data_IF_650591864235
#
_entry.id   IF_650591864235
#
_cell.length_a   1.000
_cell.length_b   1.000
_cell.length_c   1.000
_cell.angle_alpha   90.00
_cell.angle_beta   90.00
_cell.angle_gamma   90.00
#
_symmetry.space_group_name_H-M   'P 1'
#
loop_
_entity.id
_entity.type
_entity.pdbx_description
1 polymer ?
#
# COMPACT_ATOMS: atom_id res chain seq x y z
N UNK A 1 30.90 -24.63 -1.67
CA UNK A 1 31.56 -24.38 0.15
C UNK A 1 31.58 -23.22 0.55
N UNK A 2 30.82 -22.73 1.22
CA UNK A 2 30.54 -21.18 1.50
C UNK A 2 31.56 -21.06 2.43
N UNK A 3 32.49 -20.00 2.11
CA UNK A 3 33.90 -20.15 2.69
C UNK A 3 33.03 -19.33 4.12
N UNK A 4 33.84 -19.95 5.18
CA UNK A 4 33.28 -19.34 6.63
C UNK A 4 34.59 -18.70 6.78
N UNK A 5 34.09 -17.19 7.69
CA UNK A 5 35.58 -16.41 7.89
C UNK A 5 36.56 -16.85 8.49
N UNK A 6 37.67 -17.05 8.26
CA UNK A 6 39.07 -17.98 9.00
C UNK A 6 39.02 -17.10 10.36
N UNK A 7 38.31 -16.19 10.70
CA UNK A 7 38.69 -15.51 11.99
C UNK A 7 37.88 -16.24 13.15
N UNK A 8 36.94 -16.87 12.39
CA UNK A 8 35.95 -17.25 13.39
C UNK A 8 36.32 -19.11 13.47
N UNK A 9 37.54 -19.22 13.10
CA UNK A 9 37.97 -20.73 12.93
C UNK A 9 39.20 -20.97 13.70
N UNK A 10 39.10 -21.91 14.96
CA UNK A 10 40.51 -22.49 15.71
C UNK A 10 41.05 -23.35 14.85
N UNK A 11 42.30 -23.25 14.39
CA UNK A 11 43.49 -23.85 14.24
C UNK A 11 44.01 -24.62 15.10
N UNK A 12 44.44 -25.90 15.11
CA UNK A 12 45.83 -25.98 15.82
C UNK A 12 47.02 -26.35 15.26
N UNK A 13 47.95 -26.62 15.67
CA UNK A 13 49.25 -26.21 15.95
C UNK A 13 50.09 -26.82 14.40
N UNK A 14 49.03 -27.42 13.59
CA UNK A 14 49.13 -27.54 12.11
C UNK A 14 48.46 -27.04 11.03
N UNK A 15 48.10 -25.89 11.62
CA UNK A 15 47.14 -24.60 11.19
C UNK A 15 45.91 -25.42 10.35
N UNK A 16 45.54 -26.60 10.80
CA UNK A 16 44.13 -27.10 10.14
C UNK A 16 43.67 -27.24 11.39
N UNK A 17 41.64 -26.67 11.00
CA UNK A 17 40.75 -26.53 11.12
C UNK A 17 40.43 -27.05 11.96
N UNK A 18 39.74 -27.00 12.78
CA UNK A 18 39.17 -28.20 14.21
C UNK A 18 38.11 -27.94 14.91
N UNK A 19 37.77 -26.29 15.24
CA UNK A 19 36.19 -25.79 16.08
C UNK A 19 36.34 -24.59 15.37
N UNK A 20 34.85 -24.55 15.53
CA UNK A 20 34.63 -22.83 15.18
C UNK A 20 34.41 -22.24 16.57
N UNK A 21 34.34 -20.72 16.46
CA UNK A 21 34.62 -20.38 18.09
C UNK A 21 32.95 -19.92 17.89
N UNK A 22 31.66 -20.77 18.51
CA UNK A 22 30.70 -20.33 18.90
C UNK A 22 30.19 -19.20 19.64
N UNK A 23 31.16 -18.96 20.20
CA UNK A 23 31.05 -17.26 21.06
C UNK A 23 30.90 -16.25 19.92
N UNK A 24 32.11 -16.62 18.73
CA UNK A 24 31.94 -15.39 17.68
C UNK A 24 30.73 -15.51 16.62
N UNK A 25 30.09 -17.03 16.63
CA UNK A 25 29.14 -17.24 15.72
C UNK A 25 27.81 -16.99 16.11
N UNK A 26 28.07 -16.89 17.90
CA UNK A 26 26.82 -16.55 18.58
C UNK A 26 25.87 -15.05 18.53
N UNK A 27 27.07 -14.17 18.89
CA UNK A 27 27.49 -13.12 18.83
C UNK A 27 26.55 -12.32 16.86
N UNK A 28 27.37 -12.86 15.84
CA UNK A 28 26.84 -12.73 14.62
C UNK A 28 25.44 -13.34 14.38
N UNK A 29 25.19 -14.04 15.24
CA UNK A 29 24.04 -14.53 14.68
C UNK A 29 23.17 -13.82 15.65
N UNK A 30 23.13 -13.53 16.64
CA UNK A 30 22.25 -12.46 17.82
C UNK A 30 22.36 -11.04 17.11
N UNK A 31 23.54 -10.50 16.28
CA UNK A 31 23.38 -9.22 15.19
C UNK A 31 22.62 -9.10 14.18
N UNK A 32 22.48 -10.41 13.79
CA UNK A 32 21.55 -10.38 12.29
C UNK A 32 20.24 -10.56 13.12
N UNK A 33 19.74 -11.38 13.82
CA UNK A 33 18.39 -11.44 14.55
C UNK A 33 17.66 -10.15 15.18
N UNK A 34 19.01 -9.53 15.72
CA UNK A 34 18.37 -8.03 15.94
C UNK A 34 17.85 -7.10 14.77
N UNK A 35 19.13 -7.72 13.86
CA UNK A 35 18.61 -6.53 12.54
C UNK A 35 17.39 -6.73 12.23
N UNK A 36 17.07 -8.40 11.91
CA UNK A 36 15.87 -8.69 11.15
C UNK A 36 15.05 -8.42 11.82
N UNK A 37 14.58 -8.24 13.18
CA UNK A 37 13.54 -8.08 14.36
C UNK A 37 13.27 -6.69 14.23
N UNK A 38 14.19 -5.64 13.86
CA UNK A 38 13.83 -4.02 13.44
C UNK A 38 13.38 -3.98 12.64
N UNK A 39 13.76 -4.69 11.10
CA UNK A 39 13.24 -4.10 10.31
C UNK A 39 11.96 -5.17 10.20
N UNK A 40 11.34 -6.02 10.46
CA UNK A 40 10.00 -6.81 10.42
C UNK A 40 9.38 -5.78 11.75
N UNK A 41 9.52 -5.21 12.53
CA UNK A 41 8.98 -4.25 13.69
C UNK A 41 8.84 -3.03 12.58
N UNK A 42 9.42 -2.81 11.70
CA UNK A 42 9.23 -0.83 10.46
C UNK A 42 8.81 -1.28 9.56
N UNK A 43 8.57 -2.65 9.47
CA UNK A 43 7.24 -3.28 8.35
C UNK A 43 5.95 -3.63 9.21
N UNK A 44 5.97 -3.58 10.04
CA UNK A 44 4.48 -3.99 11.00
C UNK A 44 4.02 -2.50 10.66
N UNK A 45 5.00 -1.84 11.45
CA UNK A 45 4.76 0.14 11.57
C UNK A 45 4.38 0.67 10.31
N UNK A 46 4.93 0.52 9.22
CA UNK A 46 4.79 0.67 7.73
C UNK A 46 3.30 -0.37 7.35
N UNK A 47 3.18 -1.15 7.52
CA UNK A 47 1.68 -2.15 7.28
C UNK A 47 0.42 -1.50 7.84
N UNK A 48 0.49 -1.11 9.40
CA UNK A 48 -0.54 -0.43 9.68
C UNK A 48 -0.80 1.04 9.39
N UNK A 49 -0.02 1.75 9.14
CA UNK A 49 0.15 3.28 8.18
C UNK A 49 -1.01 2.77 7.15
N UNK A 50 -0.18 2.04 6.00
CA UNK A 50 -0.72 1.56 4.85
C UNK A 50 -2.12 1.08 5.02
N UNK A 51 -2.69 0.43 6.14
CA UNK A 51 -4.53 0.05 6.28
C UNK A 51 -4.97 1.20 6.79
N UNK A 52 -4.75 2.05 7.06
CA UNK A 52 -4.98 3.24 7.95
C UNK A 52 -5.26 4.23 6.14
N UNK A 53 -4.20 4.33 5.53
CA UNK A 53 -4.48 4.86 4.35
C UNK A 53 -5.80 4.25 3.36
N UNK A 54 -5.37 2.82 3.43
CA UNK A 54 -6.39 1.88 2.31
C UNK A 54 -7.80 2.20 2.57
N UNK A 55 -8.16 2.77 4.10
CA UNK A 55 -9.11 2.64 5.11
C UNK A 55 -10.18 4.12 4.56
N UNK A 56 -9.62 4.56 4.27
CA UNK A 56 -9.44 6.48 3.73
C UNK A 56 -9.60 7.02 2.86
N UNK A 57 -9.09 5.79 2.32
CA UNK A 57 -9.32 5.67 0.12
C UNK A 57 -10.78 5.13 0.01
N UNK A 58 -10.64 4.09 0.93
CA UNK A 58 -11.88 3.30 0.24
C UNK A 58 -13.32 4.54 0.81
N UNK A 59 -13.19 4.74 2.21
CA UNK A 59 -14.15 5.92 2.08
C UNK A 59 -14.39 7.09 1.24
N UNK A 60 -13.17 7.30 0.41
CA UNK A 60 -13.16 8.39 -0.41
C UNK A 60 -14.02 8.15 -1.82
N UNK A 61 -13.57 6.99 -2.03
CA UNK A 61 -14.04 6.02 -3.07
C UNK A 61 -15.73 6.08 -3.04
N UNK A 62 -16.33 5.71 -2.14
CA UNK A 62 -17.78 5.38 -1.79
C UNK A 62 -18.15 6.88 -1.97
N UNK A 63 -17.85 8.02 -1.75
CA UNK A 63 -18.09 8.96 -1.42
C UNK A 63 -18.06 9.80 -3.04
N UNK A 64 -16.97 9.55 -3.98
CA UNK A 64 -17.02 9.97 -5.21
C UNK A 64 -17.89 9.10 -5.84
N UNK A 65 -18.33 7.42 -5.54
CA UNK A 65 -19.29 7.24 -6.00
C UNK A 65 -20.23 7.19 -6.28
N UNK A 66 -21.01 7.75 -4.90
CA UNK A 66 -22.39 8.34 -4.43
C UNK A 66 -22.03 9.57 -5.39
N UNK A 67 -21.19 10.38 -5.62
CA UNK A 67 -21.86 11.80 -6.19
C UNK A 67 -21.47 11.43 -7.81
N UNK A 68 -20.78 10.69 -8.60
CA UNK A 68 -21.05 10.21 -9.72
C UNK A 68 -22.42 9.52 -10.28
N UNK A 69 -23.13 8.92 -9.29
CA UNK A 69 -24.49 8.37 -9.25
C UNK A 69 -25.69 9.66 -8.91
N UNK A 70 -25.40 10.66 -8.74
CA UNK A 70 -25.87 11.57 -8.11
C UNK A 70 -25.61 12.66 -9.65
N UNK A 71 -24.75 12.65 -10.22
CA UNK A 71 -24.42 13.60 -11.44
C UNK A 71 -25.21 12.67 -12.44
N UNK A 72 -25.12 11.62 -12.76
CA UNK A 72 -25.77 10.74 -13.71
C UNK A 72 -27.63 10.81 -13.35
N UNK A 73 -28.10 10.74 -12.34
CA UNK A 73 -29.51 11.50 -12.26
C UNK A 73 -29.60 12.74 -11.87
N UNK A 74 -28.84 13.71 -12.65
CA UNK A 74 -29.13 15.21 -12.38
C UNK A 74 -29.39 15.47 -13.98
N UNK A 75 -28.23 15.15 -14.79
CA UNK A 75 -28.26 14.53 -16.22
C UNK A 75 -29.35 13.92 -16.65
N UNK A 76 -29.70 12.89 -16.12
CA UNK A 76 -30.86 12.61 -16.73
C UNK A 76 -32.46 13.52 -16.77
N UNK A 77 -31.97 14.27 -15.56
CA UNK A 77 -33.44 14.84 -15.12
C UNK A 77 -33.14 16.22 -16.10
N UNK A 78 -32.06 16.62 -16.71
CA UNK A 78 -31.87 18.08 -17.39
C UNK A 78 -32.32 17.36 -18.77
N UNK A 79 -32.07 16.62 -18.77
CA UNK A 79 -32.19 15.96 -20.67
C UNK A 79 -34.22 15.61 -20.53
N UNK A 80 -34.53 15.65 -19.85
CA UNK A 80 -35.97 14.92 -19.63
C UNK A 80 -36.86 16.52 -19.79
N UNK A 81 -36.27 17.09 -18.94
CA UNK A 81 -36.70 18.97 -19.20
C UNK A 81 -36.48 19.38 -20.44
N UNK A 82 -35.32 19.30 -20.66
CA UNK A 82 -34.65 19.56 -22.77
C UNK A 82 -35.97 19.03 -23.56
N UNK A 83 -36.35 17.91 -23.11
CA UNK A 83 -37.45 17.19 -24.31
C UNK A 83 -38.01 17.36 -24.01
N UNK A 84 -38.81 17.70 -23.33
CA UNK A 84 -40.17 18.19 -22.42
C UNK A 84 -40.99 19.86 -23.28
N UNK A 85 -39.20 20.58 -23.08
CA UNK A 85 -39.61 21.74 -23.69
C UNK A 85 -39.56 21.83 -25.23
N UNK A 86 -38.58 20.85 -26.02
CA UNK A 86 -38.60 20.94 -27.09
C UNK A 86 -39.92 20.76 -27.87
N UNK A 87 -41.05 19.47 -27.12
CA UNK A 87 -42.24 19.13 -27.54
C UNK A 87 -43.35 19.93 -26.96
N UNK A 88 -43.15 21.27 -26.51
CA UNK A 88 -44.25 22.01 -26.09
C UNK A 88 -43.88 23.17 -27.12
N UNK A 89 -45.53 23.15 -27.60
CA UNK A 89 -45.90 24.27 -29.07
C UNK A 89 -45.03 25.77 -28.54
N UNK A 90 -44.22 26.08 -28.84
CA UNK A 90 -43.64 27.39 -28.96
C UNK A 90 -44.47 28.64 -29.67
N UNK A 91 -45.98 28.84 -29.09
CA UNK A 91 -46.49 29.73 -29.28
C UNK A 91 -46.36 31.43 -29.33
N UNK A 92 -45.50 31.44 -30.73
CA UNK A 92 -45.04 32.98 -30.79
C UNK A 92 -46.30 33.79 -30.95
N UNK A 93 -46.41 34.55 -29.74
CA UNK A 93 -47.36 34.96 -29.94
C UNK A 93 -47.01 36.78 -30.35
N UNK A 94 -47.10 36.60 -31.83
CA UNK A 94 -46.26 37.68 -32.50
C UNK A 94 -47.77 38.73 -32.87
N UNK A 95 -47.72 39.50 -31.71
CA UNK A 95 -48.57 40.76 -31.34
C UNK A 95 -48.02 41.97 -32.22
N UNK A 96 -48.85 42.45 -32.81
CA UNK A 96 -48.55 43.93 -34.69
C UNK A 96 -48.06 44.96 -33.97
#
# INVERSE_FOLDING_TARGET
>A
MEKVNPDLVARDDEEKVYTVRYEAVNAMLLNEFLKEHRTVEELKAAFVKQEATNVQQQKEIKALTANVKQQAAAIQRVNARLEANKLSPQVVTNDR
#
